data_IF_705395437400
#
_entry.id   IF_705395437400
#
_cell.length_a   1.000
_cell.length_b   1.000
_cell.length_c   1.000
_cell.angle_alpha   90.00
_cell.angle_beta   90.00
_cell.angle_gamma   90.00
#
_symmetry.space_group_name_H-M   'P 1'
#
loop_
_entity.id
_entity.type
_entity.pdbx_description
1 polymer ?
#
# COMPACT_ATOMS: atom_id res chain seq x y z
N UNK A 1 34.75 0.50 -1.76
CA UNK A 1 35.13 0.22 -0.10
C UNK A 1 33.74 -0.43 0.80
N UNK A 2 34.18 -1.27 1.95
CA UNK A 2 33.78 -1.76 2.91
C UNK A 2 32.68 -0.87 3.63
N UNK A 3 31.13 -0.91 3.89
CA UNK A 3 30.49 -0.06 4.47
C UNK A 3 30.92 0.06 5.83
N UNK A 4 30.76 0.84 6.96
CA UNK A 4 31.08 1.60 8.29
C UNK A 4 30.63 -0.01 9.20
N UNK A 5 30.89 -0.40 9.85
CA UNK A 5 30.15 -0.99 10.44
C UNK A 5 28.88 -0.73 11.10
N UNK A 6 28.54 0.73 11.39
CA UNK A 6 27.28 1.08 11.44
C UNK A 6 26.35 1.92 10.62
N UNK A 7 26.92 1.75 9.39
CA UNK A 7 26.16 2.23 8.44
C UNK A 7 24.84 1.28 8.62
N UNK A 8 23.84 2.49 8.25
CA UNK A 8 22.17 1.88 8.04
C UNK A 8 22.21 0.99 6.68
N UNK A 9 21.14 0.40 6.72
CA UNK A 9 20.96 -0.24 5.45
C UNK A 9 21.30 0.46 4.19
N UNK A 10 20.63 1.50 4.01
CA UNK A 10 20.52 2.43 2.83
C UNK A 10 22.18 2.64 2.38
N UNK A 11 22.87 2.80 3.02
CA UNK A 11 24.45 3.28 3.17
C UNK A 11 25.53 2.14 2.89
N UNK A 12 25.09 1.30 3.14
CA UNK A 12 25.80 -0.22 2.77
C UNK A 12 25.95 -0.36 0.97
N UNK A 13 26.56 0.64 0.64
CA UNK A 13 27.04 0.85 -0.93
C UNK A 13 27.56 -0.75 -1.77
N UNK A 14 28.33 -1.55 -0.90
CA UNK A 14 29.25 -2.68 -1.02
C UNK A 14 28.19 -4.20 -1.15
N UNK A 15 26.79 -3.80 -0.44
CA UNK A 15 26.24 -4.73 -0.48
C UNK A 15 24.90 -4.87 -1.14
N UNK A 16 24.33 -6.72 -1.82
CA UNK A 16 23.14 -6.49 -2.13
C UNK A 16 22.19 -7.47 -1.71
N UNK A 17 21.01 -6.86 -1.89
CA UNK A 17 20.45 -7.30 -0.80
C UNK A 17 19.14 -7.94 -1.24
N UNK A 18 18.77 -9.29 -0.62
CA UNK A 18 17.44 -10.22 -1.05
C UNK A 18 16.49 -9.32 -1.45
N UNK A 19 15.31 -9.31 -2.51
CA UNK A 19 14.55 -8.65 -2.86
C UNK A 19 14.64 -7.55 -3.69
N UNK A 20 15.66 -7.13 -3.85
CA UNK A 20 16.00 -6.39 -4.86
C UNK A 20 16.55 -6.99 -6.28
N UNK A 21 16.45 -5.91 -7.35
CA UNK A 21 16.67 -6.18 -9.37
C UNK A 21 18.03 -5.21 -9.47
N UNK A 22 19.09 -6.04 -10.07
CA UNK A 22 19.90 -4.98 -10.61
C UNK A 22 19.40 -3.95 -12.07
N UNK A 23 19.14 -2.53 -11.61
CA UNK A 23 18.50 -1.56 -12.09
C UNK A 23 19.52 -1.50 -13.57
N UNK A 24 20.85 -1.84 -13.58
CA UNK A 24 21.87 -1.89 -14.80
C UNK A 24 23.24 -2.13 -14.34
N UNK A 25 24.16 -2.61 -15.28
CA UNK A 25 25.55 -2.55 -14.90
C UNK A 25 25.89 -4.53 -14.78
N UNK A 26 26.85 -4.76 -14.36
CA UNK A 26 27.32 -6.58 -13.97
C UNK A 26 28.20 -6.24 -13.04
N UNK A 27 28.27 -7.56 -12.39
CA UNK A 27 28.81 -7.20 -10.90
C UNK A 27 29.29 -9.05 -10.63
N UNK A 28 30.11 -9.02 -9.40
CA UNK A 28 30.23 -10.47 -9.22
C UNK A 28 29.87 -10.31 -7.53
N UNK A 29 29.10 -10.99 -6.54
CA UNK A 29 28.96 -10.64 -5.02
C UNK A 29 29.14 -12.19 -4.57
N UNK A 30 30.00 -12.27 -3.10
CA UNK A 30 29.74 -13.28 -1.99
C UNK A 30 28.74 -13.38 -1.74
N UNK A 31 27.85 -14.59 -1.34
CA UNK A 31 26.89 -14.61 -0.85
C UNK A 31 27.08 -14.82 0.94
N UNK A 32 26.82 -13.74 1.86
CA UNK A 32 26.59 -13.49 3.05
C UNK A 32 25.39 -14.11 3.95
N UNK A 33 24.56 -13.88 3.49
CA UNK A 33 23.07 -14.65 4.13
C UNK A 33 22.35 -15.07 3.29
N UNK A 34 21.22 -15.63 3.82
CA UNK A 34 20.47 -16.53 2.53
C UNK A 34 18.88 -17.03 3.84
N UNK A 35 17.89 -16.88 3.17
CA UNK A 35 16.65 -17.69 3.60
C UNK A 35 16.37 -16.17 4.87
N UNK A 36 16.36 -16.64 6.08
CA UNK A 36 15.95 -15.66 7.14
C UNK A 36 17.05 -15.23 7.63
N UNK A 37 18.08 -15.13 7.61
CA UNK A 37 19.04 -14.69 7.95
C UNK A 37 19.06 -13.33 7.46
N UNK A 38 18.74 -13.15 5.80
CA UNK A 38 19.20 -11.96 5.07
C UNK A 38 17.99 -10.64 5.57
N UNK A 39 18.42 -9.76 5.47
CA UNK A 39 17.47 -8.29 5.94
C UNK A 39 15.94 -8.27 5.52
N UNK A 40 15.67 -9.35 4.32
CA UNK A 40 14.29 -9.27 3.79
C UNK A 40 13.70 -11.17 4.48
N UNK A 41 14.06 -11.71 4.99
CA UNK A 41 14.13 -12.54 5.48
C UNK A 41 13.23 -12.44 7.27
N UNK A 42 14.40 -11.77 7.35
CA UNK A 42 13.78 -10.96 8.75
C UNK A 42 12.65 -10.16 8.54
N UNK A 43 12.42 -9.22 7.54
CA UNK A 43 11.31 -8.38 7.75
C UNK A 43 10.01 -9.25 7.58
N UNK A 44 10.04 -10.33 6.74
CA UNK A 44 8.77 -11.54 6.32
C UNK A 44 8.66 -12.21 7.55
N UNK A 45 9.49 -12.45 8.39
CA UNK A 45 9.48 -13.02 9.81
C UNK A 45 8.65 -12.30 10.37
N UNK A 46 9.21 -11.10 10.71
CA UNK A 46 8.51 -9.79 11.68
C UNK A 46 6.85 -9.50 11.28
N UNK A 47 6.45 -9.86 9.76
CA UNK A 47 5.15 -9.63 9.16
C UNK A 47 4.57 -10.86 9.37
N UNK A 48 4.92 -11.83 9.91
CA UNK A 48 4.06 -13.28 10.06
C UNK A 48 3.61 -13.35 11.78
N UNK A 49 3.43 -12.65 12.41
CA UNK A 49 2.69 -12.53 13.71
C UNK A 49 1.29 -12.85 13.99
N UNK A 50 0.70 -12.97 14.82
CA UNK A 50 -0.13 -13.50 15.19
C UNK A 50 -1.15 -12.37 15.26
N UNK A 51 -2.52 -12.08 14.56
CA UNK A 51 -3.00 -10.60 14.86
C UNK A 51 -3.86 -10.55 15.98
N UNK A 52 -4.01 -9.54 16.86
CA UNK A 52 -4.67 -9.49 17.98
C UNK A 52 -6.01 -9.95 17.62
N UNK A 53 -7.26 -9.77 18.84
CA UNK A 53 -8.80 -10.04 18.65
C UNK A 53 -8.93 -8.94 18.15
N UNK A 54 -10.21 -8.33 17.62
CA UNK A 54 -10.46 -7.07 17.29
C UNK A 54 -11.57 -6.79 18.22
N UNK A 55 -11.72 -5.43 18.81
CA UNK A 55 -12.34 -4.84 19.81
C UNK A 55 -14.04 -5.46 20.06
N UNK A 56 -15.05 -5.99 18.69
CA UNK A 56 -16.20 -6.63 18.73
C UNK A 56 -15.79 -7.99 19.88
N UNK A 57 -14.74 -8.65 18.95
CA UNK A 57 -14.42 -9.81 19.36
C UNK A 57 -14.76 -9.99 21.26
N UNK A 58 -12.94 -9.15 21.46
CA UNK A 58 -13.31 -9.04 22.76
C UNK A 58 -14.34 -8.50 23.41
N UNK A 59 -15.64 -8.18 23.14
CA UNK A 59 -16.40 -7.29 23.68
C UNK A 59 -17.47 -9.02 23.38
N UNK A 60 -17.76 -9.71 23.04
CA UNK A 60 -18.51 -10.77 22.41
C UNK A 60 -17.80 -11.98 23.61
N UNK A 61 -16.70 -12.26 23.31
CA UNK A 61 -15.97 -13.03 24.49
C UNK A 61 -16.13 -12.63 26.29
N UNK A 62 -16.22 -11.41 26.21
CA UNK A 62 -16.68 -10.43 27.72
C UNK A 62 -18.41 -10.82 27.89
N UNK A 63 -19.09 -10.45 26.94
CA UNK A 63 -20.29 -11.25 26.75
C UNK A 63 -20.58 -12.63 27.58
N UNK A 64 -20.41 -13.30 26.45
CA UNK A 64 -20.56 -14.87 26.02
C UNK A 64 -20.27 -15.29 27.96
N UNK A 65 -19.23 -15.02 28.43
CA UNK A 65 -18.22 -15.15 29.74
C UNK A 65 -18.88 -14.54 30.87
N UNK A 66 -19.84 -13.59 30.84
CA UNK A 66 -20.93 -13.12 31.68
C UNK A 66 -21.91 -14.04 31.94
N UNK A 67 -22.42 -14.09 30.69
CA UNK A 67 -23.81 -15.01 30.58
C UNK A 67 -23.91 -16.53 31.07
N UNK A 68 -22.44 -17.00 30.67
CA UNK A 68 -22.02 -18.69 31.28
C UNK A 68 -22.03 -18.21 32.66
N UNK A 69 -21.53 -17.58 33.14
CA UNK A 69 -21.11 -17.76 34.59
C UNK A 69 -22.74 -17.30 35.34
N UNK A 70 -24.25 -16.43 34.60
CA UNK A 70 -24.86 -16.15 34.91
C UNK A 70 -25.22 -17.80 35.06
N UNK A 71 -25.85 -18.52 33.90
CA UNK A 71 -26.42 -19.26 33.75
C UNK A 71 -26.06 -20.38 34.23
N UNK A 72 -24.49 -20.97 34.85
CA UNK A 72 -24.44 -21.77 35.95
C UNK A 72 -24.76 -21.33 37.21
N UNK A 73 -24.74 -20.04 37.68
CA UNK A 73 -25.17 -19.51 38.84
C UNK A 73 -26.49 -19.81 38.93
N UNK A 74 -26.95 -19.54 38.25
CA UNK A 74 -28.65 -20.06 38.23
C UNK A 74 -29.42 -21.47 37.83
N UNK A 75 -28.11 -22.21 37.40
CA UNK A 75 -28.63 -23.50 37.44
C UNK A 75 -27.78 -24.56 38.45
N UNK A 76 -26.93 -24.18 39.25
CA UNK A 76 -26.70 -23.95 40.77
C UNK A 76 -27.22 -23.85 41.74
N UNK A 77 -28.19 -22.63 40.90
CA UNK A 77 -28.94 -22.60 42.27
C UNK A 77 -30.48 -23.27 42.37
N UNK A 78 -30.92 -23.22 41.26
CA UNK A 78 -31.89 -24.05 41.26
C UNK A 78 -31.76 -25.84 41.07
N UNK A 79 -30.39 -26.17 41.17
CA UNK A 79 -30.29 -27.52 41.52
C UNK A 79 -30.29 -27.86 43.07
N UNK A 80 -29.48 -26.70 43.75
CA UNK A 80 -29.30 -27.13 45.13
C UNK A 80 -30.47 -26.63 46.19
N UNK A 81 -31.77 -25.68 45.54
CA UNK A 81 -33.32 -25.55 45.88
C UNK A 81 -34.13 -26.64 45.90
N UNK A 82 -33.51 -27.32 44.87
CA UNK A 82 -34.37 -28.24 44.32
C UNK A 82 -33.98 -29.87 45.08
N UNK A 83 -32.80 -30.22 45.14
CA UNK A 83 -32.45 -31.02 46.30
C UNK A 83 -32.88 -30.39 47.75
N UNK A 84 -33.22 -28.87 48.32
CA UNK A 84 -33.59 -29.09 49.54
C UNK A 84 -35.12 -28.89 50.02
N UNK A 85 -35.64 -29.21 48.64
CA UNK A 85 -37.10 -29.24 48.72
C UNK A 85 -37.70 -31.18 48.90
N UNK A 86 -36.19 -31.34 48.75
CA UNK A 86 -36.49 -33.43 48.30
C UNK A 86 -36.38 -34.09 46.88
N UNK A 87 -36.53 -33.17 46.09
CA UNK A 87 -36.54 -33.73 44.72
C UNK A 87 -35.52 -34.84 44.38
N UNK A 88 -35.42 -35.85 43.66
CA UNK A 88 -34.32 -36.37 43.33
C UNK A 88 -33.20 -36.18 42.74
N UNK A 89 -32.28 -36.54 43.16
CA UNK A 89 -30.85 -35.66 42.38
C UNK A 89 -30.52 -35.71 40.78
N UNK A 90 -31.35 -37.01 40.10
CA UNK A 90 -31.10 -37.49 39.05
C UNK A 90 -31.97 -36.35 37.83
N UNK A 91 -33.28 -36.03 38.78
CA UNK A 91 -33.75 -35.02 37.76
C UNK A 91 -33.68 -33.36 37.93
N UNK A 92 -32.91 -33.15 39.17
CA UNK A 92 -32.66 -31.58 39.18
C UNK A 92 -31.21 -31.58 38.52
N UNK A 93 -30.46 -32.47 38.08
CA UNK A 93 -29.42 -32.74 37.63
C UNK A 93 -29.42 -32.24 35.83
N UNK A 94 -30.54 -33.12 35.52
CA UNK A 94 -30.89 -32.78 34.20
C UNK A 94 -31.45 -31.46 34.28
N UNK A 95 -32.26 -30.97 34.91
CA UNK A 95 -33.11 -29.75 34.71
C UNK A 95 -32.14 -28.56 34.61
N UNK A 96 -30.83 -28.75 35.25
CA UNK A 96 -29.56 -27.83 35.82
C UNK A 96 -28.57 -27.47 34.20
N UNK A 97 -28.99 -28.83 34.02
CA UNK A 97 -28.13 -29.39 32.53
C UNK A 97 -28.57 -28.47 31.50
N UNK A 98 -30.51 -28.61 31.66
CA UNK A 98 -31.12 -28.52 30.58
C UNK A 98 -31.05 -26.86 30.66
N UNK A 99 -31.09 -25.69 31.78
CA UNK A 99 -30.89 -24.42 31.84
C UNK A 99 -29.77 -24.27 31.73
N UNK A 100 -28.66 -24.24 31.70
CA UNK A 100 -27.49 -24.27 31.63
C UNK A 100 -27.17 -24.30 29.89
N UNK A 101 -27.80 -24.82 28.98
CA UNK A 101 -27.58 -25.52 27.43
C UNK A 101 -28.32 -24.34 27.43
N UNK A 102 -29.65 -24.13 27.69
CA UNK A 102 -30.69 -23.53 26.85
C UNK A 102 -29.87 -21.63 27.23
N UNK A 103 -28.83 -21.58 28.04
CA UNK A 103 -29.11 -20.07 28.12
C UNK A 103 -27.47 -19.77 27.13
N UNK A 104 -27.12 -20.74 26.47
CA UNK A 104 -26.15 -20.74 25.65
C UNK A 104 -26.30 -19.75 24.12
N UNK A 105 -25.47 -18.52 23.91
CA UNK A 105 -26.24 -17.99 23.01
C UNK A 105 -25.57 -18.31 21.58
N UNK A 106 -26.04 -19.35 20.93
CA UNK A 106 -25.80 -20.36 20.14
C UNK A 106 -26.05 -19.14 18.91
N UNK A 107 -27.13 -18.19 18.71
CA UNK A 107 -27.65 -16.96 17.55
C UNK A 107 -26.73 -16.65 17.47
N UNK A 108 -25.37 -16.06 18.47
CA UNK A 108 -24.75 -14.97 18.46
C UNK A 108 -23.62 -14.95 17.14
N UNK A 109 -22.49 -16.00 17.02
CA UNK A 109 -22.12 -15.70 16.02
C UNK A 109 -22.47 -15.74 14.76
N UNK A 110 -23.77 -16.19 14.46
CA UNK A 110 -24.44 -16.44 13.27
C UNK A 110 -25.04 -15.14 13.16
N UNK A 111 -25.66 -14.15 13.63
CA UNK A 111 -25.58 -13.00 13.47
C UNK A 111 -24.69 -11.60 13.20
N UNK A 112 -23.79 -11.89 13.77
CA UNK A 112 -22.14 -11.22 13.55
C UNK A 112 -21.60 -11.51 12.39
N UNK A 113 -21.61 -12.80 12.11
CA UNK A 113 -21.13 -13.09 10.92
C UNK A 113 -22.44 -12.68 9.29
N UNK A 114 -23.57 -12.93 9.77
CA UNK A 114 -24.57 -11.91 8.70
C UNK A 114 -24.14 -10.62 8.16
N UNK A 115 -24.14 -9.83 9.40
CA UNK A 115 -24.09 -8.38 9.88
C UNK A 115 -22.35 -7.99 9.02
N UNK A 116 -21.39 -8.26 9.43
CA UNK A 116 -19.85 -8.27 8.79
C UNK A 116 -20.00 -8.76 7.38
N UNK A 117 -20.60 -10.19 6.97
CA UNK A 117 -20.96 -10.11 5.71
C UNK A 117 -21.60 -9.16 4.58
N UNK A 118 -22.35 -8.50 5.25
CA UNK A 118 -23.52 -7.42 4.91
C UNK A 118 -22.74 -6.31 4.66
N UNK A 119 -21.80 -5.95 5.41
CA UNK A 119 -21.02 -4.85 5.86
C UNK A 119 -19.61 -4.86 4.53
N UNK A 120 -18.80 -6.04 4.06
CA UNK A 120 -17.55 -6.62 2.74
C UNK A 120 -19.21 -6.18 1.51
N UNK A 121 -19.85 -6.82 1.53
CA UNK A 121 -20.82 -6.76 0.11
C UNK A 121 -20.48 -5.39 0.25
N UNK A 122 -21.17 -4.13 0.69
CA UNK A 122 -21.17 -2.82 0.78
C UNK A 122 -19.14 -2.18 0.52
N UNK A 123 -18.32 -2.90 0.89
CA UNK A 123 -17.80 -2.24 0.94
C UNK A 123 -16.85 -2.52 -0.36
N UNK A 124 -17.07 -3.66 -0.77
CA UNK A 124 -16.36 -4.61 -2.12
C UNK A 124 -17.55 -3.59 -3.30
N UNK A 125 -18.97 -3.68 -3.18
CA UNK A 125 -19.38 -2.14 -3.77
C UNK A 125 -18.57 -0.62 -4.37
N UNK A 126 -18.12 -0.66 -3.53
CA UNK A 126 -17.54 0.80 -3.51
C UNK A 126 -15.53 0.53 -3.71
N UNK A 127 -14.98 -0.77 -4.33
CA UNK A 127 -14.32 -1.34 -5.04
C UNK A 127 -13.24 -1.58 -3.71
N UNK A 128 -13.51 -1.79 -2.58
CA UNK A 128 -13.26 -2.13 -1.24
C UNK A 128 -13.06 -3.58 -0.80
N UNK A 129 -11.87 -4.58 -1.47
CA UNK A 129 -11.92 -5.50 -1.28
C UNK A 129 -11.80 -5.94 -0.52
N UNK A 130 -12.07 -6.91 1.04
CA UNK A 130 -12.10 -7.44 2.50
C UNK A 130 -11.96 -8.79 2.28
N UNK A 131 -10.30 -9.33 2.57
CA UNK A 131 -10.23 -10.75 2.90
C UNK A 131 -10.04 -11.40 3.68
N UNK A 132 -10.92 -10.69 4.89
CA UNK A 132 -11.14 -11.18 6.25
C UNK A 132 -12.43 -10.45 7.02
N UNK A 133 -13.23 -10.95 7.46
CA UNK A 133 -14.25 -10.47 8.21
C UNK A 133 -14.16 -9.54 9.01
N UNK A 134 -12.99 -9.95 9.63
CA UNK A 134 -12.58 -9.17 11.58
C UNK A 134 -12.02 -7.55 11.04
N UNK A 135 -11.96 -7.37 9.41
CA UNK A 135 -10.82 -6.60 9.28
C UNK A 135 -12.20 -4.94 8.99
N UNK A 136 -13.46 -5.30 9.00
CA UNK A 136 -14.46 -3.89 8.69
C UNK A 136 -14.80 -3.69 10.25
N UNK A 137 -14.27 -4.16 11.17
CA UNK A 137 -14.86 -3.46 12.15
C UNK A 137 -13.39 -3.20 12.92
N UNK A 138 -12.05 -3.66 12.66
CA UNK A 138 -10.75 -3.31 13.07
C UNK A 138 -10.97 -1.70 11.93
N UNK A 139 -11.57 -1.53 11.20
CA UNK A 139 -11.26 -0.42 9.94
C UNK A 139 -12.38 0.89 11.06
N UNK A 140 -13.85 0.41 11.14
CA UNK A 140 -14.35 1.18 11.67
C UNK A 140 -14.04 1.63 13.13
N UNK A 141 -13.14 0.83 13.92
CA UNK A 141 -12.57 1.43 15.48
C UNK A 141 -11.42 2.03 15.17
N UNK A 142 -10.82 2.08 14.30
CA UNK A 142 -9.46 2.87 13.71
C UNK A 142 -9.44 4.28 14.64
N UNK A 143 -8.38 4.64 15.17
CA UNK A 143 -8.70 5.84 15.95
C UNK A 143 -6.88 6.45 15.11
N UNK A 144 -5.83 5.90 14.58
CA UNK A 144 -4.58 6.30 14.25
C UNK A 144 -4.95 5.24 13.27
N UNK A 145 -4.61 6.36 11.65
CA UNK A 145 -4.06 6.12 10.16
C UNK A 145 -2.42 5.97 9.61
N UNK A 146 -1.81 4.89 9.75
CA UNK A 146 -0.78 4.77 9.27
C UNK A 146 -0.71 4.63 7.98
N UNK A 147 -0.66 6.11 6.84
CA UNK A 147 -0.34 5.63 5.86
C UNK A 147 1.03 5.91 5.36
N UNK A 148 1.68 4.54 3.96
CA UNK A 148 2.66 4.74 3.47
C UNK A 148 2.31 5.96 2.61
N UNK A 149 3.57 6.74 1.56
CA UNK A 149 3.00 7.93 0.63
C UNK A 149 3.06 7.16 -0.76
N UNK A 150 4.54 6.55 -0.95
CA UNK A 150 4.47 6.67 -2.29
C UNK A 150 3.75 5.37 -2.82
N UNK A 151 3.08 5.49 -3.94
CA UNK A 151 1.89 4.84 -4.27
C UNK A 151 0.71 4.41 -3.42
N UNK A 152 0.68 5.18 -2.47
CA UNK A 152 -1.08 4.81 -1.61
C UNK A 152 -1.21 6.74 -1.33
N UNK A 153 -0.74 7.64 -0.86
CA UNK A 153 -0.90 8.92 -1.10
C UNK A 153 -0.72 9.79 -2.49
N UNK A 154 0.48 8.91 -2.95
CA UNK A 154 0.97 9.74 -4.36
C UNK A 154 0.63 8.50 -4.87
N UNK A 155 0.75 8.67 -6.72
CA UNK A 155 0.23 8.04 -7.55
C UNK A 155 1.48 6.96 -8.10
N UNK A 156 2.90 7.22 -7.61
CA UNK A 156 4.25 6.60 -7.67
C UNK A 156 4.29 7.47 -9.04
N UNK A 157 4.14 8.17 -9.76
CA UNK A 157 4.71 8.66 -10.86
C UNK A 157 5.45 10.25 -10.28
N UNK A 158 6.19 10.63 -11.10
CA UNK A 158 6.65 11.92 -10.96
C UNK A 158 6.45 12.71 -11.89
N UNK A 159 5.73 14.03 -11.59
CA UNK A 159 4.93 14.86 -12.48
C UNK A 159 5.63 15.99 -12.40
N UNK A 160 5.46 16.86 -13.49
CA UNK A 160 6.01 18.33 -13.57
C UNK A 160 5.18 19.41 -12.75
N UNK A 161 5.98 20.00 -11.98
CA UNK A 161 4.91 21.09 -10.27
C UNK A 161 5.08 22.28 -10.85
N UNK A 162 5.89 23.26 -11.31
CA UNK A 162 7.03 24.56 -11.92
C UNK A 162 7.46 24.21 -13.35
N UNK A 163 7.47 25.43 -14.11
CA UNK A 163 8.06 26.09 -15.15
C UNK A 163 8.59 27.23 -14.53
N UNK A 164 9.81 27.23 -14.90
CA UNK A 164 10.60 28.94 -14.67
C UNK A 164 10.91 29.23 -15.90
N UNK A 165 11.09 30.18 -16.50
CA UNK A 165 11.88 30.40 -17.58
C UNK A 165 11.78 31.91 -18.31
N UNK A 166 12.32 32.05 -18.98
CA UNK A 166 13.17 33.47 -19.20
C UNK A 166 12.14 34.49 -17.86
N UNK A 167 12.16 34.25 -16.55
CA UNK A 167 12.12 35.06 -15.91
C UNK A 167 10.97 34.98 -14.98
N UNK A 168 9.63 34.08 -15.88
CA UNK A 168 8.94 33.85 -15.60
C UNK A 168 8.05 32.74 -15.11
N UNK A 169 7.35 32.80 -14.36
CA UNK A 169 6.72 31.04 -13.67
C UNK A 169 5.79 30.90 -14.41
N UNK A 170 5.74 29.74 -14.92
CA UNK A 170 4.38 29.07 -15.64
C UNK A 170 4.10 27.38 -14.33
N UNK A 171 2.61 27.92 -14.51
CA UNK A 171 1.87 26.44 -14.18
C UNK A 171 1.84 25.46 -15.63
N UNK A 172 2.41 24.66 -15.32
CA UNK A 172 2.26 22.99 -16.07
C UNK A 172 0.85 23.14 -16.76
N UNK A 173 -0.51 23.50 -16.41
CA UNK A 173 -1.54 23.26 -16.27
C UNK A 173 -2.36 24.16 -17.08
N UNK A 174 -1.37 25.55 -16.90
CA UNK A 174 -1.86 26.68 -18.09
C UNK A 174 -0.74 27.06 -18.98
N UNK A 175 0.35 25.42 -19.35
CA UNK A 175 1.17 25.80 -20.24
C UNK A 175 0.50 25.99 -22.02
N UNK A 176 0.96 27.07 -22.53
CA UNK A 176 0.66 27.64 -23.81
C UNK A 176 1.48 27.20 -24.62
N UNK A 177 1.60 25.97 -25.22
CA UNK A 177 2.23 25.42 -26.08
C UNK A 177 3.07 26.25 -27.73
N UNK A 178 1.65 27.18 -28.03
CA UNK A 178 2.13 27.76 -29.18
C UNK A 178 2.66 29.71 -29.04
N UNK A 179 2.33 29.87 -27.60
CA UNK A 179 3.36 31.39 -26.87
C UNK A 179 4.08 31.06 -26.02
N UNK A 180 5.07 32.01 -26.32
CA UNK A 180 6.58 32.01 -26.07
C UNK A 180 6.03 32.25 -24.27
N UNK A 181 6.49 32.10 -23.04
CA UNK A 181 8.22 31.09 -23.16
C UNK A 181 7.65 29.76 -23.70
N UNK A 182 6.25 29.04 -23.59
CA UNK A 182 6.09 27.83 -23.19
C UNK A 182 5.96 27.26 -24.83
N UNK A 183 6.39 27.63 -26.38
CA UNK A 183 6.70 26.88 -27.15
C UNK A 183 8.27 26.37 -26.80
N UNK A 184 9.33 27.21 -26.42
CA UNK A 184 10.65 26.78 -26.33
C UNK A 184 10.87 25.74 -24.85
N UNK A 185 9.99 25.74 -24.29
CA UNK A 185 9.31 24.94 -23.32
C UNK A 185 9.47 23.09 -24.27
N UNK A 186 8.48 23.40 -24.70
CA UNK A 186 8.19 21.89 -25.74
C UNK A 186 9.36 21.66 -26.20
N UNK A 187 9.61 22.79 -27.52
CA UNK A 187 10.98 22.51 -27.96
C UNK A 187 12.28 21.47 -26.67
N UNK A 188 12.16 22.04 -25.77
CA UNK A 188 13.87 21.73 -24.80
C UNK A 188 13.16 20.47 -24.40
N UNK A 189 11.53 20.47 -23.91
CA UNK A 189 11.60 18.47 -23.35
C UNK A 189 11.30 17.67 -24.49
N UNK A 190 10.95 18.01 -25.29
CA UNK A 190 10.67 17.14 -26.67
C UNK A 190 12.12 16.51 -27.20
N UNK A 191 13.24 17.71 -27.30
CA UNK A 191 14.45 17.28 -28.34
C UNK A 191 15.39 16.92 -26.98
N UNK A 192 15.72 17.37 -26.10
CA UNK A 192 16.78 16.90 -24.99
C UNK A 192 16.20 15.95 -24.28
N UNK A 193 15.67 15.09 -24.33
CA UNK A 193 15.10 13.72 -23.87
C UNK A 193 14.97 12.16 -24.46
N UNK A 194 15.13 11.31 -23.80
CA UNK A 194 15.28 9.80 -24.54
C UNK A 194 13.73 8.93 -24.43
N UNK A 195 13.28 9.50 -23.35
CA UNK A 195 11.76 9.22 -23.07
C UNK A 195 11.22 8.73 -24.39
N UNK A 196 10.17 7.63 -24.76
CA UNK A 196 9.84 7.03 -25.92
C UNK A 196 8.48 6.46 -25.60
N UNK A 197 7.35 6.57 -26.47
CA UNK A 197 6.20 5.97 -26.17
C UNK A 197 6.16 4.50 -26.88
N UNK A 198 5.99 3.37 -25.94
CA UNK A 198 5.32 2.62 -26.28
C UNK A 198 4.09 2.23 -25.76
N UNK A 199 3.20 2.40 -26.76
CA UNK A 199 1.80 1.71 -26.55
C UNK A 199 1.05 3.40 -26.24
N UNK A 200 0.81 3.17 -24.81
CA UNK A 200 0.20 4.43 -24.10
C UNK A 200 1.02 4.96 -22.95
N UNK A 201 1.54 4.31 -22.84
CA UNK A 201 2.93 4.77 -21.80
C UNK A 201 3.78 5.61 -22.43
N UNK A 202 4.76 6.18 -21.41
CA UNK A 202 6.48 6.64 -22.05
C UNK A 202 7.17 5.87 -21.10
N UNK A 203 8.19 5.20 -22.00
CA UNK A 203 8.88 4.50 -21.11
C UNK A 203 10.29 5.12 -21.20
N UNK A 204 11.30 5.25 -20.31
CA UNK A 204 12.24 5.99 -20.18
C UNK A 204 12.75 6.20 -18.80
N UNK A 205 13.61 7.77 -18.07
CA UNK A 205 14.14 8.18 -17.36
C UNK A 205 12.45 8.70 -16.47
N UNK A 206 12.17 8.48 -15.44
CA UNK A 206 10.84 8.73 -14.81
C UNK A 206 11.35 10.39 -14.69
N UNK A 207 11.81 11.17 -15.14
CA UNK A 207 12.02 12.85 -15.05
C UNK A 207 11.92 13.03 -16.22
N UNK A 208 12.64 12.37 -17.15
CA UNK A 208 12.55 12.56 -18.48
C UNK A 208 11.24 12.63 -19.17
N UNK A 209 10.47 11.56 -18.92
CA UNK A 209 9.12 11.29 -19.12
C UNK A 209 7.89 12.03 -18.19
N UNK A 210 8.27 12.58 -17.36
CA UNK A 210 7.09 13.93 -17.12
C UNK A 210 7.42 14.64 -17.72
N UNK A 211 8.04 15.31 -18.32
CA UNK A 211 8.44 16.43 -19.05
C UNK A 211 7.78 16.26 -20.13
N UNK A 212 7.80 15.03 -21.06
CA UNK A 212 6.86 14.21 -22.03
C UNK A 212 5.22 14.48 -22.17
N UNK A 213 5.01 14.01 -20.99
CA UNK A 213 4.05 13.99 -20.27
C UNK A 213 3.09 14.93 -20.04
N UNK A 214 3.79 16.45 -19.58
CA UNK A 214 3.50 17.85 -19.45
C UNK A 214 3.42 18.40 -20.57
N UNK A 215 4.08 18.09 -21.46
CA UNK A 215 3.66 18.95 -23.10
C UNK A 215 2.59 18.20 -23.99
N UNK A 216 2.46 16.33 -23.25
CA UNK A 216 1.09 16.34 -24.04
C UNK A 216 -0.20 16.82 -23.45
N UNK A 217 -0.35 16.46 -21.92
CA UNK A 217 -1.16 17.14 -21.50
C UNK A 217 -1.92 18.62 -21.58
N UNK A 218 -0.69 19.63 -21.91
CA UNK A 218 -0.69 21.07 -22.92
C UNK A 218 -1.76 20.73 -24.07
N UNK A 219 -1.27 20.32 -24.61
CA UNK A 219 -1.61 19.55 -26.41
C UNK A 219 -0.66 19.72 -27.29
N UNK A 220 0.72 19.87 -26.85
CA UNK A 220 1.78 19.87 -27.82
C UNK A 220 2.21 18.38 -28.04
N UNK A 221 2.81 18.37 -29.99
CA UNK A 221 3.38 17.24 -30.19
C UNK A 221 4.43 17.36 -30.05
N UNK A 222 4.93 16.49 -29.49
CA UNK A 222 6.56 15.52 -29.04
C UNK A 222 7.20 15.38 -30.80
N UNK A 223 6.44 14.37 -31.31
CA UNK A 223 6.53 13.54 -32.35
C UNK A 223 6.75 14.61 -33.62
N UNK A 224 5.76 15.63 -33.53
CA UNK A 224 5.84 16.40 -34.84
C UNK A 224 7.10 17.92 -34.64
N UNK A 225 7.92 18.10 -33.03
CA UNK A 225 8.80 18.58 -32.92
C UNK A 225 10.08 17.57 -33.02
N UNK A 226 9.97 16.42 -32.99
CA UNK A 226 11.42 15.50 -33.32
C UNK A 226 11.40 15.36 -34.75
N UNK A 227 10.25 15.44 -35.58
CA UNK A 227 10.05 15.12 -37.29
C UNK A 227 10.68 16.67 -37.93
N UNK A 228 10.19 17.54 -37.15
CA UNK A 228 10.47 18.98 -37.61
C UNK A 228 12.16 19.18 -37.38
N UNK A 229 13.04 19.07 -36.47
CA UNK A 229 14.48 19.04 -35.60
C UNK A 229 14.77 18.18 -35.21
N UNK A 230 15.00 16.57 -36.43
CA UNK A 230 15.56 15.73 -36.60
C UNK A 230 17.16 15.64 -35.70
N UNK A 231 17.66 14.88 -34.78
CA UNK A 231 18.80 14.34 -33.80
C UNK A 231 19.87 14.50 -34.76
N UNK A 232 20.68 15.31 -34.99
CA UNK A 232 21.93 14.94 -35.37
C UNK A 232 23.12 14.45 -34.83
N UNK A 233 23.59 14.87 -33.38
CA UNK A 233 24.46 14.00 -32.48
C UNK A 233 24.23 14.14 -31.07
N UNK A 234 24.50 13.48 -30.08
CA UNK A 234 24.23 13.35 -28.21
C UNK A 234 25.77 13.45 -27.75
N UNK A 235 25.57 13.85 -26.65
CA UNK A 235 25.94 13.69 -25.62
C UNK A 235 25.01 13.13 -24.28
N UNK A 236 24.52 11.62 -24.03
CA UNK A 236 23.65 11.15 -23.08
C UNK A 236 24.02 12.02 -21.82
N UNK A 237 23.28 12.14 -20.45
CA UNK A 237 23.55 12.14 -19.36
C UNK A 237 24.51 11.63 -18.31
N UNK A 238 25.39 12.31 -18.33
CA UNK A 238 26.81 12.05 -17.25
C UNK A 238 26.39 12.33 -16.10
N UNK A 239 26.79 11.79 -14.80
CA UNK A 239 26.94 12.35 -13.56
C UNK A 239 27.93 13.49 -13.11
N UNK A 240 29.09 12.92 -14.22
CA UNK A 240 30.18 14.30 -14.36
C UNK A 240 29.68 15.65 -13.96
N UNK A 241 29.25 15.86 -16.06
CA UNK A 241 29.09 16.41 -16.24
C UNK A 241 27.51 17.40 -16.24
N UNK A 242 26.63 16.22 -15.47
CA UNK A 242 25.38 16.84 -14.48
C UNK A 242 24.72 17.37 -15.80
N UNK A 243 24.62 16.92 -17.33
CA UNK A 243 23.78 17.52 -18.07
C UNK A 243 23.42 16.41 -19.46
N UNK A 244 22.74 16.65 -19.90
CA UNK A 244 22.79 16.04 -21.47
C UNK A 244 22.79 16.99 -22.48
N UNK A 245 23.10 16.82 -23.47
CA UNK A 245 23.14 18.05 -24.41
C UNK A 245 22.39 16.76 -26.37
N UNK A 246 21.70 17.66 -26.61
CA UNK A 246 21.54 17.08 -27.91
C UNK A 246 21.68 17.87 -29.04
N UNK A 247 21.94 17.79 -30.31
CA UNK A 247 22.18 18.69 -31.37
C UNK A 247 21.15 18.11 -32.78
N UNK A 248 20.39 19.48 -33.15
CA UNK A 248 19.30 19.13 -33.92
C UNK A 248 20.24 19.82 -35.18
N UNK A 249 19.27 19.37 -36.37
CA UNK A 249 19.60 19.79 -37.66
C UNK A 249 18.46 20.77 -37.49
N UNK A 250 19.08 22.28 -37.81
CA UNK A 250 18.10 23.05 -38.33
C UNK A 250 18.34 23.25 -40.24
N UNK A 251 16.88 23.65 -40.54
CA UNK A 251 17.07 24.15 -42.12
C UNK A 251 17.90 25.85 -41.79
#
# INVERSE_FOLDING_TARGET
DPAPPDAGLGDRDSMVHAGTSVAGGRGRAIVVATATDTEFGRIAAALSTDEPPTPLQVELDRVGRRLAVLALATAGLVFLTGLLRGNPAEAMLLTAVALAVAAIPEGLPAVVTITLSRGVQRMADRNAIVRRLPAVEALGAASVICTDKTGTLTRNEIRLQRIRMAGRDIDPAGLDVEAEPGGAFVEIAALCNDGRRSDERWVGDPTETALLVAVEDAGGSIDAVRTALPRHDEIAFDSRRKRMTTVHRTD
#
